data_IF_552936568941
#
_entry.id   IF_552936568941
#
_cell.length_a   1.000
_cell.length_b   1.000
_cell.length_c   1.000
_cell.angle_alpha   90.00
_cell.angle_beta   90.00
_cell.angle_gamma   90.00
#
_symmetry.space_group_name_H-M   'P 1'
#
loop_
_entity.id
_entity.type
_entity.pdbx_description
1 polymer ?
#
# COMPACT_ATOMS: atom_id res chain seq x y z
N UNK A 1 -11.36 -14.72 -23.85
CA UNK A 1 -11.11 -15.85 -22.39
C UNK A 1 -9.96 -15.78 -21.76
N UNK A 2 -9.03 -15.10 -21.59
CA UNK A 2 -8.19 -14.38 -20.84
C UNK A 2 -7.63 -15.49 -19.59
N UNK A 3 -7.30 -16.51 -19.21
CA UNK A 3 -7.12 -16.98 -17.74
C UNK A 3 -6.06 -16.05 -17.14
N UNK A 4 -6.26 -15.62 -15.77
CA UNK A 4 -5.26 -15.39 -14.72
C UNK A 4 -4.47 -16.31 -14.52
N UNK A 5 -2.98 -15.62 -15.28
CA UNK A 5 -2.03 -16.30 -14.26
C UNK A 5 -2.02 -15.65 -12.94
N UNK A 6 -1.97 -16.39 -12.20
CA UNK A 6 -1.59 -16.10 -10.29
C UNK A 6 -0.54 -16.18 -10.35
N UNK A 7 0.19 -15.23 -10.60
CA UNK A 7 1.86 -15.57 -9.72
C UNK A 7 1.63 -15.08 -8.53
N UNK A 8 2.51 -15.94 -7.88
CA UNK A 8 2.81 -15.15 -6.15
C UNK A 8 4.35 -15.10 -6.33
N UNK A 9 4.07 -13.22 -6.40
CA UNK A 9 5.41 -12.86 -5.89
C UNK A 9 5.50 -12.50 -4.66
N UNK A 10 6.13 -14.23 -4.38
CA UNK A 10 6.33 -13.80 -2.34
C UNK A 10 7.48 -13.46 -2.24
N UNK A 11 6.60 -12.14 -1.15
CA UNK A 11 7.51 -11.98 0.16
C UNK A 11 6.16 -12.20 1.03
N UNK A 12 6.32 -12.97 1.31
CA UNK A 12 4.73 -13.70 2.61
C UNK A 12 4.82 -12.76 3.74
N UNK A 13 2.96 -12.44 3.66
CA UNK A 13 2.83 -12.05 4.72
C UNK A 13 1.24 -12.76 4.59
N UNK A 14 1.73 -14.02 4.65
CA UNK A 14 0.02 -14.93 5.36
C UNK A 14 -0.53 -14.80 6.95
N UNK A 15 -1.38 -13.42 6.46
CA UNK A 15 -3.12 -14.01 7.12
C UNK A 15 -3.88 -13.01 7.32
N UNK A 16 -4.88 -13.02 6.52
CA UNK A 16 -5.78 -12.88 6.84
C UNK A 16 -6.73 -13.28 5.37
N UNK A 17 -7.33 -15.12 5.46
CA UNK A 17 -8.28 -15.53 4.82
C UNK A 17 -9.60 -15.31 5.79
N UNK A 18 -11.00 -14.48 5.48
CA UNK A 18 -12.36 -14.92 6.53
C UNK A 18 -12.88 -15.56 5.01
N UNK A 19 -13.36 -16.49 5.19
CA UNK A 19 -13.98 -17.00 4.56
C UNK A 19 -15.45 -16.51 4.11
N UNK A 20 -16.27 -16.51 3.10
CA UNK A 20 -17.36 -16.31 2.51
C UNK A 20 -17.97 -17.73 1.77
N UNK A 21 -18.50 -18.55 2.28
CA UNK A 21 -19.48 -19.51 2.16
C UNK A 21 -20.54 -20.03 2.63
N UNK A 22 -21.76 -19.85 2.32
CA UNK A 22 -22.74 -21.10 2.20
C UNK A 22 -24.07 -20.66 3.13
N UNK A 23 -25.47 -20.78 2.56
CA UNK A 23 -25.87 -21.27 0.81
C UNK A 23 -27.26 -20.98 1.22
N UNK A 24 -28.17 -20.80 0.46
CA UNK A 24 -29.80 -21.16 0.37
C UNK A 24 -30.40 -20.37 0.49
N UNK A 25 -31.36 -19.95 -0.62
CA UNK A 25 -31.89 -21.10 -1.88
C UNK A 25 -33.44 -20.50 -1.58
N UNK A 26 -33.87 -19.54 -3.00
CA UNK A 26 -35.10 -20.03 -3.85
C UNK A 26 -36.17 -19.31 -3.50
N UNK A 27 -36.96 -18.62 -4.47
CA UNK A 27 -38.29 -18.51 -4.77
C UNK A 27 -38.95 -17.33 -5.27
N UNK A 28 -38.92 -16.97 -6.52
CA UNK A 28 -39.84 -15.86 -7.25
C UNK A 28 -41.05 -15.99 -6.70
N UNK A 29 -41.37 -14.37 -6.48
CA UNK A 29 -42.63 -13.83 -7.39
C UNK A 29 -43.44 -12.66 -6.77
N UNK A 30 -43.55 -11.54 -7.58
CA UNK A 30 -44.18 -10.41 -7.79
C UNK A 30 -44.98 -9.71 -6.50
N UNK A 31 -45.49 -8.28 -6.88
CA UNK A 31 -46.04 -7.47 -5.57
C UNK A 31 -47.70 -7.18 -5.39
N UNK A 32 -48.10 -6.22 -4.47
CA UNK A 32 -49.36 -5.75 -4.12
C UNK A 32 -49.01 -4.64 -3.30
N UNK A 33 -49.01 -3.34 -3.45
CA UNK A 33 -49.91 -2.22 -3.37
C UNK A 33 -50.73 -1.80 -2.31
N UNK A 34 -50.67 -0.30 -2.10
CA UNK A 34 -51.19 0.63 -1.33
C UNK A 34 -52.17 0.27 -0.08
N UNK A 35 -52.48 0.85 1.19
CA UNK A 35 -53.06 1.22 2.02
C UNK A 35 -52.34 2.40 2.95
N UNK A 36 -53.25 3.60 2.85
CA UNK A 36 -53.61 4.95 3.61
C UNK A 36 -54.27 4.54 4.10
N UNK A 37 -54.56 4.54 5.83
CA UNK A 37 -55.33 5.11 6.60
C UNK A 37 -54.78 6.23 8.00
N UNK A 38 -55.39 7.28 8.09
CA UNK A 38 -55.20 8.51 8.61
C UNK A 38 -56.30 8.44 10.23
N UNK A 39 -55.91 9.03 11.29
CA UNK A 39 -56.03 9.81 11.95
C UNK A 39 -56.08 8.74 13.53
N UNK A 40 -56.30 9.85 14.49
CA UNK A 40 -55.97 11.24 15.27
C UNK A 40 -56.11 10.58 16.45
N UNK A 41 -55.23 11.80 17.54
CA UNK A 41 -54.97 12.24 18.72
C UNK A 41 -55.06 11.84 19.99
N UNK A 42 -53.89 11.82 20.83
CA UNK A 42 -53.90 12.83 22.10
C UNK A 42 -52.19 12.47 22.49
N UNK A 43 -51.57 13.52 22.78
CA UNK A 43 -52.42 14.59 23.86
C UNK A 43 -51.48 14.73 24.72
N UNK A 44 -50.15 15.34 25.23
CA UNK A 44 -49.56 15.61 26.61
C UNK A 44 -47.77 16.28 26.08
N UNK A 45 -48.09 18.04 26.36
CA UNK A 45 -47.44 18.47 25.95
C UNK A 45 -46.14 18.17 27.82
N UNK A 46 -44.79 18.65 27.22
CA UNK A 46 -43.82 18.40 28.34
C UNK A 46 -42.92 19.03 27.92
N UNK A 47 -42.47 20.41 28.34
CA UNK A 47 -41.89 22.10 27.81
C UNK A 47 -40.09 21.60 27.89
N UNK A 48 -39.30 21.33 26.99
CA UNK A 48 -38.12 21.40 27.22
C UNK A 48 -37.44 23.04 27.56
N UNK A 49 -36.37 22.69 28.22
CA UNK A 49 -35.63 24.08 28.28
C UNK A 49 -34.48 24.42 26.83
N UNK A 50 -34.27 25.71 26.84
CA UNK A 50 -33.27 26.03 26.06
C UNK A 50 -32.04 25.11 26.74
N UNK A 51 -31.44 24.23 26.25
CA UNK A 51 -29.66 24.20 26.07
C UNK A 51 -28.96 25.39 25.30
N UNK A 52 -28.76 26.54 25.57
CA UNK A 52 -27.60 27.10 24.76
C UNK A 52 -26.34 26.26 24.56
N UNK A 53 -26.39 25.76 23.21
CA UNK A 53 -25.10 25.21 22.36
C UNK A 53 -24.04 26.69 22.28
N UNK A 54 -23.16 26.72 22.45
CA UNK A 54 -22.16 27.27 22.27
C UNK A 54 -21.33 26.81 21.28
N UNK A 55 -21.91 26.81 20.16
CA UNK A 55 -21.18 26.88 18.93
C UNK A 55 -19.50 27.16 18.76
N UNK A 56 -18.67 26.19 19.23
CA UNK A 56 -17.19 26.73 19.02
C UNK A 56 -16.88 26.26 17.84
N UNK A 57 -17.24 27.29 16.62
CA UNK A 57 -16.34 26.82 15.36
C UNK A 57 -14.91 27.06 15.47
N UNK A 58 -15.00 25.53 15.39
CA UNK A 58 -13.30 24.98 14.42
C UNK A 58 -13.63 25.48 13.66
N UNK A 59 -12.49 26.57 13.14
CA UNK A 59 -12.17 26.62 11.76
C UNK A 59 -11.64 25.33 11.21
N UNK A 60 -11.95 25.03 9.97
CA UNK A 60 -11.10 23.51 8.95
C UNK A 60 -9.68 24.42 8.91
N UNK A 61 -8.66 23.59 9.24
CA UNK A 61 -7.29 24.02 9.19
C UNK A 61 -7.32 23.06 7.87
N UNK A 62 -7.57 23.46 6.64
CA UNK A 62 -6.73 23.05 5.58
C UNK A 62 -5.36 23.20 5.72
N UNK A 63 -4.75 21.88 5.83
CA UNK A 63 -3.25 22.02 5.64
C UNK A 63 -3.01 21.90 4.37
N UNK A 64 -2.72 23.24 3.81
CA UNK A 64 -1.93 23.26 2.37
C UNK A 64 -0.52 22.37 2.62
N UNK A 65 -0.62 21.28 1.32
CA UNK A 65 0.25 20.37 1.63
C UNK A 65 1.76 21.43 1.57
N UNK A 66 2.51 21.21 2.83
CA UNK A 66 3.60 21.85 3.49
C UNK A 66 4.29 20.98 2.93
N UNK A 67 6.12 21.96 2.00
CA UNK A 67 7.06 21.14 1.46
C UNK A 67 6.92 20.62 0.58
N UNK A 68 7.04 21.44 -0.69
CA UNK A 68 7.55 21.05 -2.07
C UNK A 68 8.93 20.55 -1.65
N UNK A 69 9.24 19.14 -1.07
CA UNK A 69 10.37 18.75 -1.61
C UNK A 69 11.40 18.82 -2.69
N UNK A 70 12.39 19.66 -2.70
CA UNK A 70 12.98 19.49 -3.78
C UNK A 70 13.72 18.00 -4.49
N UNK A 71 13.04 17.89 -6.06
CA UNK A 71 13.24 16.45 -6.47
C UNK A 71 15.23 16.23 -6.49
N UNK A 72 15.11 14.62 -6.16
CA UNK A 72 16.01 14.02 -5.57
C UNK A 72 16.29 12.93 -5.71
N UNK A 73 17.47 12.32 -6.72
CA UNK A 73 17.54 11.48 -7.22
C UNK A 73 17.41 9.94 -5.53
N UNK A 74 16.90 9.01 -5.54
CA UNK A 74 16.73 8.46 -4.88
C UNK A 74 18.05 7.60 -3.95
N UNK A 75 18.84 7.24 -4.78
CA UNK A 75 20.26 7.32 -5.05
C UNK A 75 21.35 7.75 -4.02
N UNK A 76 21.14 9.08 -4.18
CA UNK A 76 21.49 9.83 -3.06
C UNK A 76 21.25 10.23 -1.77
N UNK A 77 19.70 9.99 -1.38
CA UNK A 77 19.06 10.01 -0.50
C UNK A 77 19.03 8.82 0.58
N UNK A 78 19.34 7.20 -0.27
CA UNK A 78 19.30 5.79 0.40
C UNK A 78 19.60 5.48 1.55
N UNK A 79 21.38 5.82 1.76
CA UNK A 79 21.64 5.95 3.22
C UNK A 79 21.06 6.54 4.16
N UNK A 80 20.87 7.67 3.85
CA UNK A 80 20.14 8.83 4.80
C UNK A 80 19.03 8.42 5.35
N UNK A 81 17.63 8.12 4.71
CA UNK A 81 16.41 7.37 4.75
C UNK A 81 16.38 6.63 5.22
N UNK A 82 17.53 5.60 5.16
CA UNK A 82 17.57 4.08 5.87
C UNK A 82 18.00 4.37 7.67
N UNK A 83 18.60 5.26 7.57
CA UNK A 83 19.65 5.51 9.09
C UNK A 83 18.67 6.74 9.36
N UNK A 84 17.53 7.31 8.82
CA UNK A 84 16.45 7.76 9.48
C UNK A 84 15.17 6.70 10.09
N UNK A 85 14.81 5.69 8.97
CA UNK A 85 14.04 4.60 9.43
C UNK A 85 14.41 3.77 10.79
N UNK A 86 16.07 3.26 10.94
CA UNK A 86 16.58 2.80 11.82
C UNK A 86 16.15 3.43 13.01
N UNK A 87 16.68 4.44 13.14
CA UNK A 87 16.34 5.98 14.26
C UNK A 87 14.89 5.36 14.61
N UNK A 88 13.83 5.82 13.53
CA UNK A 88 12.04 5.05 13.50
C UNK A 88 11.95 4.40 14.75
N UNK A 89 12.60 2.92 13.90
CA UNK A 89 12.35 1.76 14.96
C UNK A 89 12.81 2.06 16.55
N UNK A 90 13.53 2.90 16.81
CA UNK A 90 14.41 2.93 18.40
C UNK A 90 13.34 3.69 18.78
N UNK A 91 12.46 4.36 17.97
CA UNK A 91 11.59 5.56 19.03
C UNK A 91 11.74 6.63 18.92
N UNK A 92 12.91 7.11 17.51
CA UNK A 92 12.96 8.45 17.42
C UNK A 92 12.60 8.77 15.77
N UNK A 93 11.66 9.84 15.84
CA UNK A 93 11.47 10.56 14.44
C UNK A 93 9.89 9.83 13.52
N UNK A 94 9.28 8.60 14.80
CA UNK A 94 8.51 7.77 13.84
C UNK A 94 7.52 8.91 13.20
N UNK A 95 7.31 9.76 13.35
CA UNK A 95 6.14 10.81 12.70
C UNK A 95 6.53 11.36 11.44
N UNK A 96 7.71 11.50 11.94
CA UNK A 96 8.53 13.01 10.65
C UNK A 96 9.08 11.56 9.49
N UNK A 97 9.80 10.40 10.02
CA UNK A 97 9.60 9.65 8.92
C UNK A 97 8.97 8.93 7.67
N UNK A 98 7.33 9.51 8.69
CA UNK A 98 6.17 8.25 7.99
C UNK A 98 5.87 9.94 7.05
N UNK A 99 5.64 10.99 7.69
CA UNK A 99 5.44 11.88 6.83
C UNK A 99 6.50 12.39 5.55
N UNK A 100 7.85 12.22 5.95
CA UNK A 100 8.98 12.56 5.38
C UNK A 100 9.12 11.98 3.68
N UNK A 101 9.28 10.21 4.29
CA UNK A 101 9.32 9.39 2.72
C UNK A 101 8.03 8.67 2.49
N UNK A 102 6.75 8.53 3.03
CA UNK A 102 5.53 8.04 2.69
C UNK A 102 4.49 9.28 2.04
N UNK A 103 4.84 10.48 2.02
CA UNK A 103 4.02 11.73 2.03
C UNK A 103 2.31 11.06 2.56
N UNK A 104 2.23 11.09 4.26
CA UNK A 104 1.00 10.20 4.69
C UNK A 104 0.00 11.30 4.07
N UNK A 105 -1.46 10.89 3.58
CA UNK A 105 -2.60 12.03 3.20
C UNK A 105 -3.13 12.65 4.50
N UNK A 106 -2.79 11.63 5.45
CA UNK A 106 -4.09 11.70 6.90
C UNK A 106 -3.14 12.23 7.79
N UNK A 107 -3.22 13.15 8.59
CA UNK A 107 -2.60 13.45 9.64
C UNK A 107 -3.13 12.95 10.81
N UNK A 108 -2.22 11.49 11.61
CA UNK A 108 -2.31 10.79 12.68
C UNK A 108 -1.00 11.32 13.87
N UNK A 109 -1.51 11.62 14.65
CA UNK A 109 -0.86 11.20 15.99
C UNK A 109 -0.61 10.33 17.09
N UNK A 110 0.94 9.83 16.32
CA UNK A 110 1.03 9.00 16.76
C UNK A 110 1.58 8.50 18.29
N UNK A 111 1.58 7.74 19.51
CA UNK A 111 2.47 7.36 20.54
C UNK A 111 3.91 7.92 20.71
N UNK A 112 4.34 9.00 21.44
CA UNK A 112 5.28 9.50 21.67
C UNK A 112 6.81 8.43 21.85
N UNK A 113 5.91 7.01 21.95
CA UNK A 113 6.93 6.28 22.10
C UNK A 113 7.02 5.42 21.18
N UNK A 114 6.50 5.56 19.89
CA UNK A 114 5.62 4.63 18.75
C UNK A 114 7.53 4.44 18.45
N UNK A 115 7.55 2.93 18.23
CA UNK A 115 8.69 2.27 17.11
C UNK A 115 7.91 2.45 15.55
N UNK A 116 8.80 2.93 14.75
CA UNK A 116 8.12 1.99 13.26
C UNK A 116 8.23 0.72 13.07
N UNK A 117 7.40 0.03 12.62
CA UNK A 117 7.26 -1.63 12.50
C UNK A 117 7.71 -1.89 10.90
N UNK A 118 6.81 -1.20 10.25
CA UNK A 118 6.28 -1.77 9.02
C UNK A 118 6.05 -0.24 8.18
N UNK A 119 6.51 -0.19 7.14
CA UNK A 119 5.72 0.99 6.06
C UNK A 119 5.87 0.60 5.03
N UNK A 120 4.34 0.78 4.10
CA UNK A 120 4.92 0.56 2.61
C UNK A 120 3.74 1.49 1.72
N UNK A 121 4.21 1.84 0.56
CA UNK A 121 3.57 2.02 -0.39
C UNK A 121 3.25 1.20 -1.58
N UNK A 122 2.09 1.06 -2.06
CA UNK A 122 2.10 0.26 -3.50
C UNK A 122 1.03 0.61 -4.38
N UNK A 123 1.28 1.32 -5.73
CA UNK A 123 0.57 1.66 -6.41
C UNK A 123 0.35 0.96 -7.60
N UNK A 124 -0.54 0.42 -7.97
CA UNK A 124 -0.88 -1.02 -8.85
C UNK A 124 -2.00 -0.70 -10.12
N UNK A 125 -1.97 -1.37 -11.13
CA UNK A 125 -2.64 -1.08 -12.10
C UNK A 125 -4.20 -2.17 -12.15
N UNK A 126 -5.24 -2.06 -11.64
CA UNK A 126 -6.12 -3.24 -11.48
C UNK A 126 -6.27 -3.24 -12.36
N UNK A 127 -7.10 -4.86 -12.54
CA UNK A 127 -7.64 -5.58 -13.81
C UNK A 127 -8.47 -4.78 -14.34
N UNK A 128 -9.47 -4.12 -13.93
CA UNK A 128 -10.35 -3.00 -14.67
C UNK A 128 -9.71 -1.85 -15.25
N UNK A 129 -8.55 -1.61 -15.19
CA UNK A 129 -7.79 -0.73 -15.62
C UNK A 129 -7.57 0.40 -14.80
N UNK A 130 -7.75 0.29 -13.60
CA UNK A 130 -7.86 1.34 -12.53
C UNK A 130 -6.71 1.20 -11.85
N UNK A 131 -5.94 2.44 -11.75
CA UNK A 131 -5.01 2.44 -10.60
C UNK A 131 -5.51 2.66 -9.05
N UNK A 132 -4.72 1.72 -8.39
CA UNK A 132 -4.98 1.94 -6.57
C UNK A 132 -3.40 1.59 -6.32
N UNK A 133 -3.68 3.18 -5.59
CA UNK A 133 -2.70 3.62 -4.51
C UNK A 133 -2.98 3.07 -2.98
N UNK A 134 -2.04 2.21 -2.29
CA UNK A 134 -2.84 1.61 -1.35
C UNK A 134 -1.18 1.85 -0.16
N UNK A 135 -1.18 2.56 0.96
CA UNK A 135 -0.18 2.92 2.19
C UNK A 135 -0.21 2.37 3.18
N UNK A 136 0.43 1.64 3.88
CA UNK A 136 0.11 1.13 4.99
C UNK A 136 1.32 1.89 6.01
N UNK A 137 0.95 2.08 7.13
CA UNK A 137 2.21 2.51 8.12
C UNK A 137 1.93 1.93 9.66
N UNK A 138 2.77 0.91 9.71
CA UNK A 138 2.59 0.92 11.43
C UNK A 138 3.49 1.16 12.27
N UNK A 139 3.28 1.38 13.91
CA UNK A 139 4.18 1.63 14.62
C UNK A 139 3.66 0.84 15.73
N UNK A 140 4.87 0.33 16.77
CA UNK A 140 4.44 -0.56 17.91
C UNK A 140 5.00 0.45 19.45
N UNK A 141 4.27 0.20 20.21
CA UNK A 141 4.35 1.54 21.19
C UNK A 141 3.86 0.74 22.34
N UNK A 142 4.29 1.29 23.72
CA UNK A 142 3.66 0.66 25.17
C UNK A 142 1.92 1.00 25.85
N UNK A 143 1.61 2.12 24.68
CA UNK A 143 0.50 2.32 25.25
C UNK A 143 -0.91 1.16 25.08
N UNK A 144 -1.64 1.30 25.66
CA UNK A 144 -2.67 0.54 25.57
C UNK A 144 -3.55 0.23 24.26
N UNK A 145 -4.36 -0.71 24.01
CA UNK A 145 -4.97 -0.49 23.34
C UNK A 145 -6.31 0.16 22.89
N UNK A 146 -6.82 0.58 24.40
CA UNK A 146 -7.94 1.11 24.79
C UNK A 146 -7.36 2.65 24.93
N UNK A 147 -6.46 2.62 25.33
CA UNK A 147 -5.56 4.41 25.16
C UNK A 147 -5.41 4.69 23.73
N UNK A 148 -4.92 3.70 22.62
CA UNK A 148 -5.19 3.87 21.28
C UNK A 148 -6.00 4.02 20.68
N UNK A 149 -7.01 3.53 20.71
CA UNK A 149 -8.62 3.20 20.61
C UNK A 149 -8.69 4.71 20.99
N UNK A 150 -9.09 5.54 21.96
CA UNK A 150 -9.68 6.53 22.65
C UNK A 150 -8.54 7.63 21.89
N UNK A 151 -7.31 7.58 21.80
CA UNK A 151 -6.91 8.48 20.76
C UNK A 151 -6.93 8.96 19.29
N UNK A 152 -7.62 7.64 18.99
CA UNK A 152 -7.40 7.19 17.19
C UNK A 152 -8.86 7.49 17.25
N UNK A 153 -9.67 7.06 18.02
CA UNK A 153 -11.35 6.89 17.87
C UNK A 153 -11.55 8.01 18.12
N UNK A 154 -10.84 9.43 18.00
CA UNK A 154 -11.24 10.50 17.21
C UNK A 154 -10.87 11.11 16.34
N UNK A 155 -10.47 10.32 15.42
CA UNK A 155 -10.03 10.30 14.22
C UNK A 155 -11.00 11.35 13.45
N UNK A 156 -10.72 12.22 12.92
CA UNK A 156 -12.18 12.89 11.86
C UNK A 156 -11.07 13.66 10.86
N UNK A 157 -11.33 13.26 9.14
CA UNK A 157 -10.84 13.82 8.06
C UNK A 157 -12.33 13.84 7.34
N UNK A 158 -12.11 14.61 6.54
CA UNK A 158 -13.27 15.73 5.74
C UNK A 158 -13.42 14.47 4.33
N UNK A 159 -12.37 13.82 4.08
CA UNK A 159 -12.43 12.30 3.15
C UNK A 159 -13.20 11.40 3.41
N UNK A 160 -12.84 10.63 5.28
CA UNK A 160 -13.52 9.70 5.37
C UNK A 160 -14.64 9.61 6.36
N UNK A 161 -15.49 8.98 6.32
CA UNK A 161 -16.73 8.55 7.13
C UNK A 161 -16.77 7.61 7.66
N UNK A 162 -16.80 7.48 9.12
CA UNK A 162 -16.74 5.98 10.04
C UNK A 162 -17.65 5.10 9.80
N UNK A 163 -17.69 4.15 9.14
CA UNK A 163 -17.85 2.83 8.86
C UNK A 163 -18.52 2.32 9.59
N UNK A 164 -17.43 1.27 10.30
CA UNK A 164 -17.54 0.67 11.45
C UNK A 164 -16.21 0.32 12.66
N UNK A 165 -16.63 -0.49 13.74
CA UNK A 165 -15.74 -0.92 14.23
C UNK A 165 -15.94 -2.53 14.68
N UNK A 166 -14.82 -3.23 14.55
CA UNK A 166 -14.31 -4.96 14.45
C UNK A 166 -13.84 -5.34 15.40
N UNK A 167 -14.03 -6.19 16.09
CA UNK A 167 -13.20 -6.84 17.22
C UNK A 167 -13.14 -8.33 16.74
N UNK A 168 -11.83 -8.51 16.85
CA UNK A 168 -11.50 -9.85 16.39
C UNK A 168 -10.44 -10.66 18.14
N UNK A 169 -10.49 -12.03 18.04
CA UNK A 169 -10.03 -12.28 18.60
C UNK A 169 -9.21 -13.65 18.17
N UNK A 170 -7.66 -13.36 17.98
CA UNK A 170 -6.82 -14.50 17.49
C UNK A 170 -6.09 -15.09 18.94
N UNK A 171 -5.55 -15.85 18.22
CA UNK A 171 -4.55 -16.66 19.43
C UNK A 171 -3.36 -15.45 19.46
N UNK A 172 -2.88 -14.89 18.45
CA UNK A 172 -1.90 -13.72 19.14
C UNK A 172 -2.47 -12.46 20.08
N UNK A 173 -3.86 -12.48 20.21
CA UNK A 173 -4.77 -11.43 21.29
C UNK A 173 -5.78 -10.99 20.90
N UNK A 174 -6.38 -9.54 21.10
CA UNK A 174 -7.41 -8.95 20.90
C UNK A 174 -6.95 -8.08 19.75
N UNK A 175 -7.69 -8.16 18.97
CA UNK A 175 -7.81 -6.74 17.45
C UNK A 175 -8.75 -5.92 17.47
N UNK A 176 -8.54 -4.89 17.31
CA UNK A 176 -9.63 -3.83 17.17
C UNK A 176 -9.38 -3.24 15.59
N UNK A 177 -10.44 -3.53 14.78
CA UNK A 177 -10.26 -2.18 13.59
C UNK A 177 -11.47 -1.27 13.46
N UNK A 178 -11.16 -0.12 13.50
CA UNK A 178 -11.68 0.91 13.16
C UNK A 178 -11.79 1.37 11.78
N UNK A 179 -13.16 0.81 10.48
CA UNK A 179 -13.28 0.97 9.49
C UNK A 179 -13.66 2.32 8.76
N UNK A 180 -13.31 3.09 7.81
CA UNK A 180 -13.53 4.50 6.83
C UNK A 180 -13.77 4.48 5.92
N UNK A 181 -14.58 4.56 5.31
CA UNK A 181 -15.11 4.55 3.94
C UNK A 181 -14.95 5.82 3.71
N UNK A 182 -14.67 6.20 1.93
CA UNK A 182 -15.15 7.45 1.18
C UNK A 182 -16.01 7.78 1.89
N UNK A 183 -16.00 9.05 2.21
CA UNK A 183 -17.18 9.95 2.48
C UNK A 183 -17.61 10.51 0.24
N UNK A 184 -18.78 10.87 0.45
CA UNK A 184 -18.87 11.90 -0.79
C UNK A 184 -18.06 12.34 -1.76
N UNK A 185 -17.10 13.39 -1.18
CA UNK A 185 -16.12 14.17 -1.55
C UNK A 185 -14.70 13.72 -1.62
N UNK A 186 -14.55 12.43 -0.26
CA UNK A 186 -13.17 11.59 -0.70
C UNK A 186 -13.28 10.61 -2.09
N UNK A 187 -14.62 10.29 -2.09
CA UNK A 187 -14.68 9.08 -3.20
C UNK A 187 -14.48 10.05 -4.67
N UNK A 188 -15.04 11.18 -4.49
CA UNK A 188 -15.10 12.03 -5.77
C UNK A 188 -13.54 12.30 -6.24
N UNK A 189 -12.46 12.48 -4.87
CA UNK A 189 -11.37 12.89 -4.99
C UNK A 189 -10.61 11.41 -5.17
N UNK A 190 -11.14 10.32 -5.56
CA UNK A 190 -10.73 8.66 -5.32
C UNK A 190 -9.98 8.41 -3.90
N UNK A 191 -10.91 8.64 -2.87
CA UNK A 191 -10.19 8.22 -1.40
C UNK A 191 -11.27 7.16 -1.20
N UNK A 192 -11.60 5.70 -1.61
CA UNK A 192 -11.89 4.62 -1.39
C UNK A 192 -11.85 4.08 0.15
N UNK A 193 -10.66 3.73 0.72
CA UNK A 193 -10.85 3.37 2.06
C UNK A 193 -9.92 3.39 2.96
N UNK A 194 -9.95 3.78 4.48
CA UNK A 194 -9.00 4.19 5.74
C UNK A 194 -9.46 2.55 6.57
N UNK A 195 -8.60 2.51 7.06
CA UNK A 195 -8.44 1.60 8.39
C UNK A 195 -7.39 2.01 9.30
N UNK A 196 -7.88 1.71 10.90
CA UNK A 196 -6.88 1.81 12.06
C UNK A 196 -7.03 0.69 12.49
N UNK A 197 -5.93 -0.14 12.33
CA UNK A 197 -5.71 -1.79 13.47
C UNK A 197 -4.87 -1.32 14.43
N UNK A 198 -5.53 -1.74 15.39
CA UNK A 198 -5.21 -1.54 16.91
C UNK A 198 -4.83 -2.99 17.62
N UNK A 199 -3.82 -3.63 18.43
CA UNK A 199 -3.85 -5.06 18.68
C UNK A 199 -2.06 -5.51 18.96
N UNK A 200 -1.48 -6.87 19.82
CA UNK A 200 -0.52 -6.94 20.06
C UNK A 200 0.44 -6.77 18.52
N UNK A 201 1.46 -6.68 18.98
CA UNK A 201 2.31 -6.90 17.80
C UNK A 201 2.73 -7.77 17.09
N UNK A 202 2.44 -7.79 15.84
CA UNK A 202 2.60 -9.13 15.41
C UNK A 202 3.95 -9.42 14.13
N UNK A 203 4.21 -8.15 13.89
CA UNK A 203 5.18 -7.91 12.85
C UNK A 203 6.46 -8.78 13.32
N UNK A 204 7.38 -8.83 13.14
CA UNK A 204 8.37 -10.08 12.70
C UNK A 204 9.53 -10.34 13.90
N UNK A 205 9.83 -11.37 14.46
CA UNK A 205 11.32 -11.49 14.81
C UNK A 205 11.53 -12.00 16.09
N UNK A 206 10.86 -10.40 16.91
CA UNK A 206 10.98 -10.09 18.72
C UNK A 206 9.84 -9.66 18.86
N UNK A 207 8.58 -9.92 18.95
CA UNK A 207 7.24 -9.57 20.19
C UNK A 207 7.97 -8.72 21.09
N UNK A 208 8.45 -7.55 21.13
CA UNK A 208 8.68 -6.93 22.47
C UNK A 208 7.63 -7.12 23.62
N UNK A 209 6.74 -7.56 23.39
CA UNK A 209 5.28 -7.24 24.25
C UNK A 209 4.58 -6.05 24.23
N UNK A 210 4.85 -5.37 22.99
CA UNK A 210 4.14 -4.31 22.52
C UNK A 210 2.69 -3.99 21.73
N UNK A 211 2.01 -2.79 21.78
CA UNK A 211 1.02 -3.11 20.93
C UNK A 211 1.04 -2.42 19.31
N UNK A 212 0.75 -2.80 18.63
CA UNK A 212 1.12 -2.54 17.32
C UNK A 212 -0.38 -1.57 16.55
N UNK A 213 0.23 -0.04 15.95
CA UNK A 213 -0.85 0.55 15.41
C UNK A 213 -0.79 0.78 14.06
N UNK A 214 -1.54 0.37 13.29
CA UNK A 214 -1.18 0.19 11.53
C UNK A 214 -2.65 1.05 11.34
N UNK A 215 -2.27 2.33 10.23
CA UNK A 215 -3.04 2.70 9.40
C UNK A 215 -3.34 2.37 8.17
N UNK A 216 -3.79 1.77 7.44
CA UNK A 216 -4.37 1.92 5.84
C UNK A 216 -4.76 2.89 4.86
N UNK A 217 -4.10 3.20 4.23
CA UNK A 217 -5.12 4.10 3.43
C UNK A 217 -5.14 3.64 1.71
N UNK A 218 -6.08 3.65 1.27
CA UNK A 218 -6.27 3.24 -0.27
C UNK A 218 -7.35 4.06 -1.37
N UNK A 219 -6.39 4.78 -2.16
CA UNK A 219 -7.11 5.76 -2.93
C UNK A 219 -6.80 4.72 -4.73
N UNK A 220 -8.30 5.15 -4.86
CA UNK A 220 -8.38 4.60 -6.34
C UNK A 220 -8.41 5.31 -7.76
N UNK A 221 -7.34 5.74 -8.43
CA UNK A 221 -6.80 6.78 -9.69
C UNK A 221 -7.21 6.21 -10.92
N UNK A 222 -7.87 7.01 -12.18
CA UNK A 222 -8.49 6.51 -13.32
C UNK A 222 -7.31 6.54 -14.22
N UNK A 223 -5.91 6.87 -13.88
CA UNK A 223 -4.99 7.32 -14.51
C UNK A 223 -3.74 7.24 -13.32
N UNK A 224 -2.64 6.70 -14.17
CA UNK A 224 -1.28 6.97 -13.69
C UNK A 224 -1.04 8.10 -12.50
N UNK A 225 -0.39 8.51 -11.67
CA UNK A 225 -0.54 9.87 -10.73
C UNK A 225 0.97 10.43 -11.66
N UNK A 226 0.58 11.82 -12.07
CA UNK A 226 1.59 12.86 -12.79
C UNK A 226 2.52 12.98 -11.14
N UNK A 227 1.97 12.90 -9.66
CA UNK A 227 2.67 13.29 -8.69
C UNK A 227 2.96 12.13 -7.77
N UNK A 228 3.39 11.19 -8.04
CA UNK A 228 4.23 10.24 -7.23
C UNK A 228 4.90 10.69 -5.87
N UNK A 229 4.88 10.33 -5.19
CA UNK A 229 5.34 10.45 -3.46
C UNK A 229 6.60 10.21 -3.89
N UNK A 230 7.73 11.42 -3.43
CA UNK A 230 8.95 11.55 -4.06
C UNK A 230 10.50 10.59 -3.93
N UNK A 231 9.54 9.83 -2.90
CA UNK A 231 10.00 8.50 -2.53
C UNK A 231 10.08 7.79 -3.97
N UNK A 232 8.70 7.40 -4.47
CA UNK A 232 8.83 6.81 -5.35
C UNK A 232 9.45 7.26 -6.58
N UNK A 233 9.09 8.77 -6.99
CA UNK A 233 9.44 9.67 -8.10
C UNK A 233 11.34 9.56 -8.33
N UNK A 234 11.84 9.66 -7.23
CA UNK A 234 13.06 9.53 -6.96
C UNK A 234 13.76 8.11 -7.64
N UNK A 235 13.33 7.32 -7.46
CA UNK A 235 13.68 5.81 -7.58
C UNK A 235 13.05 5.47 -9.67
N UNK A 236 11.59 5.93 -9.26
CA UNK A 236 11.46 5.61 -11.08
C UNK A 236 12.49 6.53 -12.35
N UNK A 237 12.62 7.93 -11.67
CA UNK A 237 13.32 8.60 -12.91
C UNK A 237 15.22 8.18 -13.03
N UNK A 238 15.32 7.19 -12.34
CA UNK A 238 16.76 6.56 -11.66
C UNK A 238 16.80 4.73 -12.63
N UNK A 239 15.27 4.55 -12.84
CA UNK A 239 15.66 2.92 -13.62
C UNK A 239 15.87 3.00 -14.88
N UNK A 240 16.85 2.12 -14.96
CA UNK A 240 17.49 1.26 -16.56
C UNK A 240 16.28 1.11 -17.38
N UNK A 241 15.33 1.84 -17.75
CA UNK A 241 14.33 1.45 -18.60
C UNK A 241 14.62 1.08 -19.82
N UNK A 242 14.00 0.09 -20.69
CA UNK A 242 13.64 0.01 -21.89
C UNK A 242 12.52 0.45 -22.36
N UNK A 243 13.29 0.96 -23.62
CA UNK A 243 11.89 1.66 -24.64
C UNK A 243 9.86 0.82 -24.64
N UNK A 244 9.15 1.20 -24.29
CA UNK A 244 7.53 0.61 -24.59
C UNK A 244 8.02 0.03 -23.19
N UNK A 245 8.05 -0.29 -22.35
CA UNK A 245 7.54 -0.46 -21.31
C UNK A 245 6.21 -0.13 -20.43
N UNK A 246 5.46 -0.40 -20.11
CA UNK A 246 4.19 0.01 -19.32
C UNK A 246 4.52 -0.46 -17.96
N UNK A 247 4.44 0.28 -16.71
CA UNK A 247 4.32 0.89 -15.32
C UNK A 247 3.29 -0.45 -15.44
N UNK A 248 2.95 -1.24 -14.13
CA UNK A 248 1.41 -2.28 -13.58
C UNK A 248 1.97 -2.07 -12.33
N UNK A 249 2.93 -1.82 -11.65
CA UNK A 249 3.22 -1.65 -10.12
C UNK A 249 4.00 -0.91 -9.93
N UNK A 250 3.96 -0.37 -9.02
CA UNK A 250 5.21 0.70 -8.28
C UNK A 250 5.21 0.62 -6.69
N UNK A 251 5.82 0.17 -6.03
CA UNK A 251 6.50 -0.19 -4.73
C UNK A 251 7.27 0.18 -3.66
N UNK A 252 6.65 0.80 -2.77
CA UNK A 252 8.17 0.68 -1.70
C UNK A 252 7.98 0.06 -0.22
N UNK A 253 9.14 -0.73 0.21
CA UNK A 253 8.63 -1.18 1.49
C UNK A 253 9.92 -1.12 2.30
N UNK A 254 9.42 -0.76 3.61
CA UNK A 254 10.73 0.07 5.15
C UNK A 254 10.10 -0.90 5.70
N UNK A 255 11.35 -2.25 5.96
CA UNK A 255 10.99 -3.06 7.22
C UNK A 255 12.31 -3.00 7.92
N UNK A 256 12.61 -4.00 9.02
CA UNK A 256 13.50 -3.90 9.84
C UNK A 256 14.98 -3.95 9.03
N UNK A 257 15.06 -4.98 8.14
CA UNK A 257 15.92 -5.44 7.21
C UNK A 257 16.50 -4.39 5.98
N UNK A 258 15.69 -3.57 5.92
CA UNK A 258 16.08 -2.33 4.80
C UNK A 258 14.75 -1.71 4.21
N UNK A 259 14.97 -1.04 3.35
CA UNK A 259 13.91 -0.44 2.44
C UNK A 259 14.28 -1.11 0.68
N UNK A 260 13.54 -1.14 0.36
CA UNK A 260 13.25 -2.06 -0.87
C UNK A 260 12.08 -1.18 -1.73
N UNK A 261 12.79 -1.35 -2.75
CA UNK A 261 11.69 -0.31 -3.88
C UNK A 261 11.64 -1.55 -5.04
N UNK A 262 10.10 -1.64 -5.46
CA UNK A 262 10.25 -2.53 -6.84
C UNK A 262 9.11 -1.74 -8.17
N UNK A 263 9.67 -2.06 -8.87
CA UNK A 263 8.45 -1.35 -10.25
C UNK A 263 8.08 -2.86 -11.37
N UNK A 264 7.06 -3.12 -11.42
CA UNK A 264 6.39 -4.19 -12.34
C UNK A 264 5.78 -3.47 -13.65
N UNK A 265 6.41 -3.98 -14.70
CA UNK A 265 6.27 -3.53 -16.06
C UNK A 265 5.88 -4.76 -16.93
N UNK A 266 4.89 -4.10 -18.08
CA UNK A 266 4.94 -5.19 -19.44
C UNK A 266 5.14 -4.44 -20.68
N UNK A 267 5.25 -5.43 -21.74
CA UNK A 267 5.66 -5.32 -22.70
C UNK A 267 5.17 -6.36 -23.89
N UNK A 268 5.35 -5.85 -24.94
CA UNK A 268 4.33 -6.58 -25.82
C UNK A 268 5.35 -8.54 -25.96
N UNK A 269 5.03 -9.30 -25.77
CA UNK A 269 5.39 -10.49 -26.25
C UNK A 269 6.50 -10.47 -27.42
N UNK A 270 6.54 -10.30 -28.39
CA UNK A 270 7.71 -9.96 -29.58
C UNK A 270 9.01 -9.01 -28.72
N UNK A 271 8.44 -8.44 -27.74
CA UNK A 271 10.09 -7.71 -27.26
C UNK A 271 10.87 -8.66 -25.90
N UNK A 272 10.26 -9.95 -25.89
CA UNK A 272 11.23 -10.66 -24.62
C UNK A 272 12.40 -10.84 -25.45
N UNK A 273 13.28 -11.29 -26.48
CA UNK A 273 14.32 -11.70 -26.86
C UNK A 273 15.32 -9.99 -26.20
N UNK A 274 14.60 -9.31 -27.28
CA UNK A 274 15.48 -7.46 -26.76
C UNK A 274 15.43 -7.16 -25.63
N UNK A 275 14.52 -7.61 -24.81
CA UNK A 275 14.35 -7.09 -23.16
C UNK A 275 15.63 -7.80 -22.82
N UNK A 276 15.39 -9.41 -22.79
CA UNK A 276 16.70 -9.97 -22.61
C UNK A 276 17.96 -9.18 -22.69
N UNK A 277 18.25 -9.28 -23.95
CA UNK A 277 19.56 -8.78 -24.64
C UNK A 277 19.69 -7.64 -23.99
N UNK A 278 18.75 -6.54 -23.73
CA UNK A 278 18.76 -5.29 -23.40
C UNK A 278 19.81 -4.99 -21.74
N UNK A 279 19.13 -5.93 -20.92
CA UNK A 279 18.99 -5.98 -19.46
C UNK A 279 20.49 -7.03 -19.51
N UNK A 280 20.89 -7.75 -20.29
CA UNK A 280 22.08 -8.42 -20.46
C UNK A 280 23.67 -7.87 -21.55
N UNK A 281 23.14 -6.95 -22.33
CA UNK A 281 24.25 -6.17 -22.98
C UNK A 281 25.15 -5.55 -22.28
N UNK A 282 24.62 -4.75 -20.94
CA UNK A 282 25.35 -4.03 -19.95
C UNK A 282 26.48 -5.29 -19.80
N UNK A 283 26.30 -6.24 -19.49
CA UNK A 283 27.07 -7.58 -18.71
C UNK A 283 28.01 -8.48 -18.98
N UNK A 284 29.42 -8.43 -19.18
CA UNK A 284 30.13 -9.27 -18.88
C UNK A 284 30.78 -10.17 -17.82
N UNK A 285 29.80 -10.41 -16.63
CA UNK A 285 29.68 -10.65 -15.77
C UNK A 285 28.15 -11.03 -15.00
N UNK A 286 26.88 -11.10 -15.30
CA UNK A 286 26.23 -11.45 -14.44
C UNK A 286 25.58 -13.03 -14.47
N UNK A 287 25.53 -13.83 -13.19
CA UNK A 287 24.84 -15.28 -13.12
C UNK A 287 23.55 -14.74 -13.42
N UNK A 288 22.91 -15.62 -14.87
CA UNK A 288 21.74 -16.16 -14.87
C UNK A 288 21.42 -17.12 -13.91
N UNK A 289 20.05 -17.21 -13.58
CA UNK A 289 19.42 -18.57 -13.03
C UNK A 289 19.21 -19.77 -13.57
N UNK A 290 20.18 -19.35 -14.65
CA UNK A 290 21.27 -20.69 -15.80
C UNK A 290 22.34 -20.53 -14.80
N UNK A 291 22.63 -22.11 -14.19
CA UNK A 291 23.94 -22.20 -13.85
C UNK A 291 25.14 -21.67 -14.43
N UNK A 292 25.21 -21.08 -15.43
CA UNK A 292 25.84 -21.06 -16.66
C UNK A 292 26.55 -19.37 -16.57
N UNK A 293 27.64 -18.87 -16.80
CA UNK A 293 28.43 -17.64 -16.59
C UNK A 293 28.21 -16.70 -18.18
N UNK A 294 27.30 -17.11 -18.58
CA UNK A 294 26.70 -16.18 -20.17
C UNK A 294 25.52 -17.03 -20.91
N UNK A 295 24.96 -16.14 -21.21
CA UNK A 295 23.59 -15.93 -21.73
C UNK A 295 23.86 -17.11 -22.75
N UNK A 296 22.74 -18.07 -22.91
CA UNK A 296 22.30 -19.10 -24.31
C UNK A 296 22.07 -18.81 -25.42
N UNK A 297 22.58 -19.08 -26.61
CA UNK A 297 22.83 -18.80 -28.08
C UNK A 297 21.66 -18.78 -28.42
N UNK A 298 20.62 -19.62 -28.03
CA UNK A 298 18.92 -19.82 -28.20
C UNK A 298 17.78 -19.12 -26.65
N UNK A 299 17.56 -17.96 -27.37
CA UNK A 299 16.11 -17.57 -25.66
C UNK A 299 15.14 -18.02 -26.12
N UNK A 300 14.97 -18.67 -27.14
CA UNK A 300 13.81 -19.80 -27.66
C UNK A 300 12.94 -20.22 -26.34
N UNK A 301 13.32 -21.08 -25.85
CA UNK A 301 13.15 -22.05 -24.91
C UNK A 301 12.81 -21.55 -23.46
N UNK A 302 13.66 -20.42 -23.08
CA UNK A 302 13.54 -19.31 -22.03
C UNK A 302 12.33 -18.66 -21.88
N UNK A 303 11.63 -19.25 -20.73
CA UNK A 303 10.66 -18.40 -20.02
C UNK A 303 10.82 -17.00 -18.69
N UNK A 304 12.38 -17.64 -18.45
CA UNK A 304 12.80 -16.49 -17.41
C UNK A 304 13.73 -16.13 -17.20
N UNK A 305 14.29 -14.68 -16.95
CA UNK A 305 15.81 -14.56 -17.17
C UNK A 305 15.49 -14.08 -15.75
N UNK A 306 17.14 -13.81 -15.23
CA UNK A 306 17.22 -12.78 -13.87
C UNK A 306 18.45 -12.77 -13.59
N UNK A 307 18.45 -11.22 -13.27
CA UNK A 307 19.92 -10.91 -13.00
C UNK A 307 19.69 -9.72 -12.17
N UNK A 308 21.04 -10.15 -11.25
CA UNK A 308 20.84 -8.98 -10.04
C UNK A 308 22.60 -8.12 -9.58
N UNK A 309 23.57 -8.02 -10.46
CA UNK A 309 24.89 -7.76 -10.12
C UNK A 309 24.70 -6.60 -10.81
N UNK A 310 24.36 -6.35 -11.59
CA UNK A 310 24.00 -5.15 -12.45
C UNK A 310 22.62 -4.84 -13.43
N UNK A 311 22.23 -3.52 -13.11
CA UNK A 311 22.87 -2.06 -13.46
C UNK A 311 22.90 -2.22 -11.78
N UNK A 312 23.82 -1.22 -11.77
CA UNK A 312 23.84 -0.92 -10.64
C UNK A 312 23.52 0.82 -10.44
N UNK A 313 22.75 1.00 -9.04
CA UNK A 313 22.05 2.57 -8.83
C UNK A 313 23.37 3.37 -8.03
N UNK A 314 24.25 3.56 -7.99
CA UNK A 314 25.37 4.47 -7.11
C UNK A 314 25.61 3.72 -6.07
N UNK A 315 26.02 2.40 -6.70
CA UNK A 315 26.39 1.19 -6.08
C UNK A 315 25.34 0.05 -5.17
N UNK A 316 24.19 0.48 -5.54
CA UNK A 316 23.10 -0.54 -4.87
C UNK A 316 23.18 -1.32 -5.99
N UNK A 317 23.00 -2.71 -5.41
CA UNK A 317 21.96 -3.88 -6.77
C UNK A 317 20.91 -3.85 -6.98
N UNK A 318 20.49 -3.83 -8.06
CA UNK A 318 19.21 -3.61 -8.67
C UNK A 318 18.87 -5.02 -9.49
N UNK A 319 18.22 -5.90 -9.04
CA UNK A 319 17.61 -7.03 -9.77
C UNK A 319 16.23 -6.22 -10.71
N UNK A 320 17.00 -7.17 -11.60
CA UNK A 320 16.04 -7.69 -13.05
C UNK A 320 15.28 -9.02 -13.06
N UNK A 321 14.56 -9.16 -13.36
CA UNK A 321 13.38 -10.52 -14.06
C UNK A 321 12.75 -9.93 -15.39
N UNK A 322 13.16 -10.58 -16.26
CA UNK A 322 12.28 -10.61 -17.21
C UNK A 322 11.18 -11.92 -17.53
N UNK A 323 10.06 -12.01 -17.93
CA UNK A 323 9.01 -13.37 -17.88
C UNK A 323 8.61 -13.39 -19.14
N UNK A 324 8.41 -14.59 -19.44
CA UNK A 324 6.67 -14.29 -20.53
C UNK A 324 6.12 -15.75 -20.52
N UNK A 325 5.31 -15.89 -20.77
CA UNK A 325 4.61 -17.48 -20.58
C UNK A 325 4.78 -18.26 -22.22
N UNK A 326 5.41 -19.55 -21.63
CA UNK A 326 5.76 -20.30 -23.07
C UNK A 326 4.18 -20.84 -23.08
N UNK A 327 3.19 -20.78 -22.21
CA UNK A 327 1.89 -21.49 -22.47
C UNK A 327 1.41 -20.55 -23.28
N UNK A 328 1.44 -19.50 -23.32
CA UNK A 328 0.68 -18.64 -23.98
C UNK A 328 1.35 -17.38 -24.47
N UNK A 329 2.33 -17.87 -26.07
CA UNK A 329 3.33 -17.10 -26.82
C UNK A 329 2.83 -15.59 -26.73
N UNK A 330 1.28 -15.41 -26.88
CA UNK A 330 0.42 -14.14 -27.18
C UNK A 330 0.46 -13.14 -26.31
N UNK A 331 0.72 -13.75 -24.00
CA UNK A 331 0.81 -12.58 -23.77
C UNK A 331 1.85 -11.62 -23.39
N UNK A 332 1.69 -11.05 -22.84
CA UNK A 332 3.08 -9.74 -22.78
C UNK A 332 3.99 -10.55 -21.92
N UNK A 333 5.38 -10.08 -21.75
CA UNK A 333 6.43 -9.94 -21.22
C UNK A 333 6.10 -9.30 -19.93
N UNK A 334 6.49 -10.05 -18.78
CA UNK A 334 6.96 -8.80 -17.84
C UNK A 334 8.21 -8.53 -17.46
N UNK A 335 8.59 -7.73 -17.10
CA UNK A 335 9.84 -6.97 -16.19
C UNK A 335 9.70 -6.13 -15.35
N UNK A 336 10.11 -6.75 -14.01
CA UNK A 336 10.25 -6.80 -12.72
C UNK A 336 11.92 -5.63 -12.30
N UNK A 337 11.65 -4.99 -12.13
CA UNK A 337 13.22 -4.20 -11.16
C UNK A 337 13.18 -4.04 -10.46
N UNK A 338 13.98 -4.06 -9.06
CA UNK A 338 13.88 -4.46 -7.68
C UNK A 338 15.25 -3.54 -6.94
N UNK A 339 14.96 -2.78 -6.30
CA UNK A 339 16.44 -2.49 -5.27
C UNK A 339 16.26 -2.13 -3.76
N UNK A 340 17.48 -2.81 -3.09
CA UNK A 340 17.21 -2.79 -1.64
C UNK A 340 18.55 -2.05 -1.02
N UNK A 341 18.31 -1.61 -0.36
CA UNK A 341 18.96 -1.01 0.90
C UNK A 341 18.80 -1.49 2.28
N UNK A 342 20.01 -2.06 2.95
CA UNK A 342 20.37 -3.14 3.83
C UNK A 342 21.53 -2.22 4.82
N UNK A 343 21.35 -2.13 6.30
CA UNK A 343 22.16 -1.80 7.21
C UNK A 343 23.78 -2.03 6.27
#
# INVERSE_FOLDING_TARGET
MTKAVQRFGGFGVAAAAVLLAACGGGGSSAPASTAVATAVADGSATTAAPQTSVATTQAPTTLAPTTTVAHRPWSATAADDLAALLAAREGTGTTDVFHALFDVPVEIVWPADAAATNTSLDLQLTDDGIWSMRQVLAAATMETPEALEAALGGFADPRFDFASRVVSTLESGVWVNLNYAGSAAGEADGWDFMSISIGPETSFGSATGRNEVSLTVERLLPEYPADLPWFLVGWVDEMPLADGLQPVQVGAMATDTGIWLDVDFTAPADQFETLVEFYAQDHSGGALDLSDSSMPDDLTTLDRFVAGFFPTLAGYVIWVTVERDLADPAAGVTVALEVRVEP
#
